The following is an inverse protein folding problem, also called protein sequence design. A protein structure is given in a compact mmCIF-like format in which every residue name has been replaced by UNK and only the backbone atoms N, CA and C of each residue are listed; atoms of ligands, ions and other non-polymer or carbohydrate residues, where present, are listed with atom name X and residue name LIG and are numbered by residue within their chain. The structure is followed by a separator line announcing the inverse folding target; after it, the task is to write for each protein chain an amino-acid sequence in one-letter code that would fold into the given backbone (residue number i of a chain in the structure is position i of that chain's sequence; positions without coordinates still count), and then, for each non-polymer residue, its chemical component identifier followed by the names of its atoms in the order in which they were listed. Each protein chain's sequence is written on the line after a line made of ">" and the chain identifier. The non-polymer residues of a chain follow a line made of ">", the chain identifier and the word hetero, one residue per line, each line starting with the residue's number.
data_IF_007683505977
#
_entry.id   IF_007683505977
#
_cell.length_a   1.000
_cell.length_b   1.000
_cell.length_c   1.000
_cell.angle_alpha   90.00
_cell.angle_beta   90.00
_cell.angle_gamma   90.00
#
_symmetry.space_group_name_H-M   'P 1'
#
loop_
_entity.id
_entity.type
_entity.pdbx_description
1 polymer ?
#
# COMPACT_ATOMS: atom_id res chain seq x y z
N UNK A 1 27.60 -26.05 28.07
CA UNK A 1 26.34 -25.79 27.92
C UNK A 1 25.69 -24.55 28.34
N UNK A 2 26.46 -23.84 29.42
CA UNK A 2 25.60 -22.43 30.05
C UNK A 2 26.28 -21.50 28.59
N UNK A 3 26.95 -20.98 27.78
CA UNK A 3 27.36 -21.09 26.84
C UNK A 3 26.21 -20.85 25.65
N UNK A 4 26.32 -21.80 25.41
CA UNK A 4 24.96 -22.23 24.23
C UNK A 4 23.59 -22.14 24.86
N UNK A 5 23.69 -22.56 25.79
CA UNK A 5 21.97 -21.40 26.41
C UNK A 5 21.61 -20.46 25.97
N UNK A 6 22.64 -19.03 26.26
CA UNK A 6 22.61 -17.60 26.50
C UNK A 6 22.45 -17.77 24.45
N UNK A 7 23.34 -18.51 24.07
CA UNK A 7 23.19 -17.63 22.27
C UNK A 7 21.93 -18.16 21.95
N UNK A 8 21.17 -19.27 22.71
CA UNK A 8 19.83 -20.07 22.08
C UNK A 8 18.77 -18.47 22.66
N UNK A 9 19.43 -18.29 23.89
CA UNK A 9 18.13 -17.07 24.48
C UNK A 9 18.17 -15.72 23.85
N UNK A 10 19.52 -15.41 23.35
CA UNK A 10 19.78 -13.78 22.72
C UNK A 10 18.99 -14.06 20.76
N UNK A 11 19.27 -14.96 20.15
CA UNK A 11 18.71 -15.88 19.42
C UNK A 11 17.09 -15.47 18.71
N UNK A 12 17.14 -15.87 20.30
CA UNK A 12 14.73 -15.87 20.49
C UNK A 12 14.09 -14.63 20.82
N UNK A 13 15.54 -13.43 21.32
CA UNK A 13 15.06 -11.93 21.42
C UNK A 13 15.33 -10.80 20.47
N UNK A 14 15.60 -11.59 19.48
CA UNK A 14 15.34 -10.43 18.33
C UNK A 14 13.94 -10.70 17.48
N UNK A 15 12.84 -9.84 18.29
CA UNK A 15 11.81 -9.51 17.48
C UNK A 15 12.63 -8.88 16.09
N UNK A 16 12.05 -9.32 15.19
CA UNK A 16 12.29 -8.95 13.60
C UNK A 16 11.63 -7.32 13.98
N UNK A 17 12.33 -6.53 13.88
CA UNK A 17 11.78 -5.28 13.56
C UNK A 17 10.82 -4.88 12.33
N UNK A 18 9.48 -5.91 12.06
CA UNK A 18 8.58 -5.61 11.16
C UNK A 18 8.21 -4.03 11.46
N UNK A 19 8.50 -3.32 10.84
CA UNK A 19 8.15 -2.07 10.63
C UNK A 19 6.49 -2.46 10.08
N UNK A 20 5.66 -2.37 11.28
CA UNK A 20 3.91 -2.37 10.41
C UNK A 20 3.45 -0.72 9.87
N UNK A 21 3.77 -0.90 8.82
CA UNK A 21 3.73 0.11 7.97
C UNK A 21 2.50 0.10 8.65
N UNK A 22 1.91 1.69 8.82
CA UNK A 22 0.64 2.04 9.13
C UNK A 22 -0.03 2.59 8.05
N UNK A 23 -1.23 1.88 7.98
CA UNK A 23 -2.63 1.88 6.98
C UNK A 23 -3.07 3.16 6.10
N UNK A 24 -2.91 3.69 5.41
CA UNK A 24 -3.04 5.43 5.04
C UNK A 24 -2.32 6.37 5.25
N UNK A 25 -0.71 5.97 5.35
CA UNK A 25 0.30 7.02 5.52
C UNK A 25 1.05 6.73 4.36
N UNK A 26 1.19 7.64 3.60
CA UNK A 26 2.02 7.02 2.10
C UNK A 26 3.60 6.99 2.81
N UNK A 27 4.62 5.97 1.65
CA UNK A 27 5.92 5.81 2.09
C UNK A 27 6.59 6.57 0.71
N UNK A 28 7.58 7.15 1.52
CA UNK A 28 8.23 7.36 0.22
C UNK A 28 10.44 7.02 0.86
N UNK A 29 11.10 6.84 0.13
CA UNK A 29 12.22 6.69 0.12
C UNK A 29 13.10 7.99 0.02
N UNK A 30 14.36 7.63 0.75
CA UNK A 30 15.55 8.78 0.35
C UNK A 30 15.81 8.38 -0.99
N UNK A 31 16.10 10.00 -1.30
CA UNK A 31 16.96 9.75 -2.93
C UNK A 31 18.67 9.70 -2.87
N UNK A 32 19.23 10.28 -1.56
CA UNK A 32 20.46 10.39 -1.39
C UNK A 32 21.34 9.33 -1.44
N UNK A 33 22.52 9.46 -2.15
CA UNK A 33 23.07 8.57 -2.82
C UNK A 33 23.11 7.67 -4.16
N UNK A 34 21.48 8.33 -4.39
CA UNK A 34 20.79 7.65 -5.89
C UNK A 34 21.35 9.12 -7.36
N UNK A 35 21.38 7.99 -8.42
CA UNK A 35 21.64 9.34 -9.34
C UNK A 35 19.91 9.59 -9.75
N UNK A 36 19.26 10.00 -9.23
CA UNK A 36 17.66 10.35 -9.00
C UNK A 36 18.03 11.75 -8.41
N UNK A 37 17.42 12.93 -9.08
CA UNK A 37 17.98 14.34 -8.15
C UNK A 37 16.32 14.52 -7.51
N UNK A 38 14.90 14.17 -8.10
CA UNK A 38 13.99 14.13 -7.84
C UNK A 38 12.71 13.59 -8.68
N UNK A 39 11.53 13.14 -7.51
CA UNK A 39 10.63 12.96 -8.40
C UNK A 39 9.24 13.97 -7.88
N UNK A 40 8.47 13.79 -8.81
CA UNK A 40 6.99 14.11 -8.58
C UNK A 40 5.79 13.97 -9.01
N UNK A 41 5.06 13.21 -8.15
CA UNK A 41 3.91 12.04 -8.12
C UNK A 41 2.49 12.78 -7.58
N UNK A 42 1.49 12.01 -8.17
CA UNK A 42 0.57 12.78 -7.19
C UNK A 42 0.38 11.85 -5.64
N UNK A 43 -0.02 12.65 -4.34
CA UNK A 43 -0.26 12.21 -3.25
C UNK A 43 -1.41 11.16 -3.24
N UNK A 44 -1.95 11.30 -3.95
CA UNK A 44 -3.04 9.97 -3.59
C UNK A 44 -3.35 9.13 -5.17
N UNK A 45 -3.74 7.65 -4.78
CA UNK A 45 -4.10 6.80 -5.92
C UNK A 45 -5.37 6.52 -5.81
N UNK A 46 -6.18 6.76 -7.18
CA UNK A 46 -7.84 6.34 -7.44
C UNK A 46 -7.91 5.49 -8.52
N UNK A 47 -8.85 5.06 -8.22
CA UNK A 47 -9.07 3.81 -9.16
C UNK A 47 -9.62 4.58 -10.50
N UNK A 48 -9.38 3.87 -11.97
CA UNK A 48 -9.73 4.24 -12.67
C UNK A 48 -8.87 6.27 -13.47
N UNK A 49 -8.35 6.25 -12.34
CA UNK A 49 -7.55 7.58 -12.75
C UNK A 49 -6.13 7.35 -12.62
N UNK A 50 -5.64 8.48 -14.26
CA UNK A 50 -4.32 7.87 -13.99
C UNK A 50 -3.42 8.55 -13.01
N UNK A 51 -2.19 8.18 -12.31
CA UNK A 51 -1.32 8.15 -11.34
C UNK A 51 -0.10 8.31 -12.39
N UNK A 52 0.25 9.61 -12.84
CA UNK A 52 1.44 10.30 -13.42
C UNK A 52 2.18 10.02 -12.37
N UNK A 53 4.17 10.08 -12.78
CA UNK A 53 4.86 9.93 -12.49
C UNK A 53 5.97 10.91 -13.58
N UNK A 54 6.66 11.79 -12.70
CA UNK A 54 7.96 12.64 -13.25
C UNK A 54 9.54 12.64 -12.33
N UNK A 55 10.05 11.91 -12.99
CA UNK A 55 11.38 11.90 -12.71
C UNK A 55 12.91 12.74 -13.33
N UNK A 56 13.20 13.52 -12.35
CA UNK A 56 14.72 13.99 -12.47
C UNK A 56 15.96 13.07 -12.38
N UNK A 57 16.53 12.84 -13.00
CA UNK A 57 17.92 12.63 -12.87
C UNK A 57 19.19 13.69 -12.97
N UNK A 58 19.83 13.30 -11.57
CA UNK A 58 20.89 13.76 -11.10
C UNK A 58 22.07 14.35 -12.65
N UNK A 59 22.75 15.39 -12.14
CA UNK A 59 24.01 14.99 -13.35
C UNK A 59 24.67 14.20 -13.91
N UNK A 60 25.32 13.46 -12.88
CA UNK A 60 25.90 11.87 -13.10
C UNK A 60 24.93 10.87 -13.97
N UNK A 61 23.86 10.99 -12.79
CA UNK A 61 22.72 9.98 -13.99
C UNK A 61 22.17 10.26 -15.53
N UNK A 62 22.14 11.76 -15.43
CA UNK A 62 21.91 12.19 -17.17
C UNK A 62 23.06 11.87 -18.24
N UNK A 63 24.40 11.69 -17.53
CA UNK A 63 25.07 11.39 -18.07
C UNK A 63 25.82 10.05 -18.74
N UNK A 64 24.70 8.83 -17.26
CA UNK A 64 25.33 7.69 -17.74
C UNK A 64 23.77 6.23 -17.75
N UNK A 65 23.07 7.06 -17.52
CA UNK A 65 21.78 6.36 -17.80
C UNK A 65 20.93 6.27 -18.52
N UNK A 66 20.78 5.43 -19.63
CA UNK A 66 20.31 4.84 -20.85
C UNK A 66 18.97 4.97 -20.65
N UNK A 67 18.58 4.32 -19.88
CA UNK A 67 16.95 4.12 -19.45
C UNK A 67 16.46 3.90 -17.89
N UNK A 68 15.06 4.30 -17.77
CA UNK A 68 14.79 4.26 -16.26
C UNK A 68 13.39 3.23 -16.56
N UNK A 69 13.72 2.04 -15.93
CA UNK A 69 11.97 0.96 -15.86
C UNK A 69 11.87 1.64 -14.04
N UNK A 70 10.05 1.74 -14.33
CA UNK A 70 9.39 1.77 -13.33
C UNK A 70 8.59 0.75 -13.15
N UNK A 71 8.94 -0.02 -11.94
CA UNK A 71 8.24 -0.98 -11.68
C UNK A 71 7.18 -0.78 -10.50
N UNK A 72 5.50 -1.49 -10.67
CA UNK A 72 5.10 -1.17 -10.32
C UNK A 72 3.89 -1.82 -9.55
N UNK A 73 2.88 -2.09 -8.50
CA UNK A 73 2.20 -3.10 -7.95
C UNK A 73 1.24 -2.04 -7.15
N UNK A 74 -0.10 -2.97 -7.71
CA UNK A 74 -1.38 -2.46 -7.54
C UNK A 74 -2.02 -3.71 -6.39
N UNK A 75 -2.27 -2.90 -4.97
CA UNK A 75 -3.30 -3.75 -4.56
C UNK A 75 -4.53 -2.80 -4.01
N UNK A 76 -5.03 -4.10 -3.84
CA UNK A 76 -6.74 -3.75 -3.86
C UNK A 76 -7.03 -3.98 -2.14
N UNK A 77 -8.44 -3.33 -2.39
CA UNK A 77 -8.91 -3.75 -0.99
C UNK A 77 -9.53 -5.22 -0.45
N UNK A 78 -9.37 -5.99 -1.59
CA UNK A 78 -9.22 -7.64 -0.74
C UNK A 78 -8.13 -8.23 0.02
N UNK A 79 -6.88 -6.91 -0.17
CA UNK A 79 -5.61 -7.47 0.56
C UNK A 79 -5.35 -8.34 -0.38
N UNK A 80 -5.35 -8.49 -2.02
CA UNK A 80 -4.86 -8.84 -2.75
C UNK A 80 -3.71 -8.00 -3.66
N UNK A 81 -2.80 -8.41 -4.05
CA UNK A 81 -1.88 -7.48 -4.86
C UNK A 81 -1.20 -8.26 -6.21
N UNK A 82 -1.67 -7.22 -7.08
CA UNK A 82 -1.26 -7.66 -8.64
C UNK A 82 -0.26 -8.03 -8.64
N UNK A 83 0.86 -9.07 -9.40
CA UNK A 83 2.04 -9.09 -10.27
C UNK A 83 3.23 -7.65 -10.36
N UNK A 84 3.63 -7.62 -10.10
CA UNK A 84 4.53 -6.67 -10.59
C UNK A 84 4.49 -6.33 -11.75
N UNK A 85 4.40 -4.92 -12.28
CA UNK A 85 4.14 -4.65 -13.70
C UNK A 85 5.52 -3.68 -14.12
N UNK A 86 6.42 -4.09 -15.28
CA UNK A 86 6.98 -2.88 -15.76
C UNK A 86 7.41 -2.48 -16.53
N UNK A 87 7.36 -1.05 -16.75
CA UNK A 87 7.21 0.00 -17.88
C UNK A 87 8.48 1.06 -17.66
N UNK A 88 9.21 1.02 -19.15
CA UNK A 88 10.27 1.97 -19.01
C UNK A 88 9.76 3.54 -19.62
N UNK A 89 10.33 4.69 -18.58
CA UNK A 89 9.96 6.18 -18.55
C UNK A 89 10.15 6.53 -19.99
N UNK A 90 9.42 7.49 -20.29
CA UNK A 90 9.63 7.96 -21.58
C UNK A 90 10.16 9.32 -21.41
N UNK A 91 11.23 9.40 -22.03
CA UNK A 91 12.35 10.75 -21.82
C UNK A 91 11.39 11.79 -22.72
N UNK A 92 11.64 13.30 -21.63
CA UNK A 92 11.22 14.60 -22.54
C UNK A 92 12.31 15.50 -23.03
N UNK A 93 11.83 16.41 -23.62
CA UNK A 93 12.62 17.88 -24.14
C UNK A 93 13.33 18.36 -23.35
N UNK A 94 12.72 18.16 -22.13
CA UNK A 94 13.24 19.05 -20.89
C UNK A 94 14.04 17.92 -19.91
N UNK A 95 14.19 17.11 -20.22
CA UNK A 95 15.54 16.08 -19.52
C UNK A 95 14.90 15.19 -18.36
N UNK A 96 13.49 15.65 -17.82
CA UNK A 96 12.92 14.50 -17.43
C UNK A 96 12.55 13.28 -17.92
N UNK A 97 11.58 12.33 -17.06
CA UNK A 97 11.54 11.34 -17.54
C UNK A 97 10.04 10.75 -17.26
N UNK A 98 8.99 10.73 -18.25
CA UNK A 98 7.85 10.30 -18.04
C UNK A 98 7.03 9.01 -17.40
N UNK A 99 5.82 8.58 -16.61
CA UNK A 99 5.29 7.50 -16.77
C UNK A 99 3.94 7.71 -16.32
N UNK A 100 2.97 6.66 -16.37
CA UNK A 100 1.86 6.74 -16.01
C UNK A 100 1.08 5.09 -15.94
N UNK A 101 0.18 5.31 -15.28
CA UNK A 101 -0.36 4.53 -14.50
C UNK A 101 -1.45 4.24 -14.63
N UNK A 102 -2.81 3.42 -14.74
CA UNK A 102 -3.99 3.72 -13.89
C UNK A 102 -4.54 2.38 -13.19
N UNK A 103 -4.50 3.08 -11.77
CA UNK A 103 -4.77 1.60 -10.76
C UNK A 103 -6.35 1.19 -11.26
N UNK A 104 -6.21 0.02 -11.07
CA UNK A 104 -7.76 -0.72 -10.81
C UNK A 104 -8.92 -1.14 -10.10
N UNK A 105 -9.93 -1.36 -10.73
CA UNK A 105 -10.86 -1.12 -9.61
C UNK A 105 -10.85 -1.69 -8.12
N UNK A 106 -10.75 -0.78 -7.31
CA UNK A 106 -10.77 -1.19 -5.41
C UNK A 106 -9.25 -1.18 -5.30
N UNK A 107 -8.48 -0.03 -5.82
CA UNK A 107 -7.11 0.00 -5.01
C UNK A 107 -7.15 0.42 -3.87
N UNK A 108 -6.11 -0.08 -3.38
CA UNK A 108 -6.01 -0.09 -1.70
C UNK A 108 -4.98 1.37 -1.44
N UNK A 109 -3.49 0.77 -2.23
CA UNK A 109 -2.49 1.32 -2.49
C UNK A 109 -1.43 0.98 -3.77
N UNK A 110 -0.80 1.83 -4.41
CA UNK A 110 0.74 1.77 -5.01
C UNK A 110 1.42 1.99 -4.26
N UNK A 111 2.03 0.64 -4.96
CA UNK A 111 3.37 0.28 -4.76
C UNK A 111 4.34 0.47 -5.99
N UNK A 112 5.48 1.05 -6.11
CA UNK A 112 6.67 1.57 -6.90
C UNK A 112 8.07 1.11 -6.18
N UNK A 113 8.86 0.94 -7.63
CA UNK A 113 10.72 1.15 -7.16
C UNK A 113 11.14 1.22 -8.72
N UNK A 114 12.15 2.30 -8.99
CA UNK A 114 13.04 2.30 -10.57
C UNK A 114 13.89 1.29 -10.40
N UNK A 115 14.53 1.20 -11.66
CA UNK A 115 15.19 0.56 -12.46
C UNK A 115 16.33 1.37 -13.48
N UNK A 116 17.52 1.64 -12.52
CA UNK A 116 18.29 2.30 -13.58
C UNK A 116 19.05 1.61 -14.27
N UNK A 117 19.15 1.91 -15.73
CA UNK A 117 20.21 0.83 -16.54
C UNK A 117 21.08 2.14 -17.15
N UNK A 118 22.35 1.79 -17.16
CA UNK A 118 23.50 2.61 -17.21
C UNK A 118 24.00 1.84 -18.89
N UNK A 119 25.04 2.61 -19.23
CA UNK A 119 25.69 2.39 -20.71
C UNK A 119 26.67 1.16 -20.61
N UNK A 120 27.35 0.96 -19.38
CA UNK A 120 27.74 -0.48 -19.17
C UNK A 120 27.14 -1.58 -19.14
N UNK A 121 25.91 -1.68 -19.17
CA UNK A 121 25.04 -2.98 -19.03
C UNK A 121 24.84 -3.00 -17.31
N UNK A 122 25.17 -2.12 -16.63
CA UNK A 122 24.98 -2.19 -15.29
C UNK A 122 23.26 -1.82 -14.93
N UNK A 123 23.08 -2.39 -13.91
CA UNK A 123 21.52 -1.88 -13.62
C UNK A 123 21.82 -1.69 -11.79
N UNK A 124 20.81 -0.77 -11.63
CA UNK A 124 20.82 0.02 -10.17
C UNK A 124 19.31 -0.19 -9.53
N UNK A 125 18.64 -0.96 -8.91
CA UNK A 125 17.46 -0.87 -8.09
C UNK A 125 17.54 0.30 -7.31
N UNK A 126 16.22 1.53 -7.15
CA UNK A 126 16.65 2.23 -6.54
C UNK A 126 14.34 1.88 -5.91
N UNK A 127 14.89 2.15 -4.11
CA UNK A 127 16.19 2.10 -3.28
C UNK A 127 16.41 0.52 -3.53
N UNK A 128 16.98 0.35 -2.92
CA UNK A 128 18.41 -1.40 -2.87
C UNK A 128 17.10 -2.23 -2.61
N UNK A 129 16.51 -1.81 -1.40
CA UNK A 129 15.33 -3.14 -0.99
C UNK A 129 14.24 -2.53 -0.82
N UNK A 130 13.15 -3.43 -1.43
CA UNK A 130 11.67 -2.93 -1.01
C UNK A 130 11.11 -2.32 -2.38
N UNK A 131 9.90 -2.02 -1.97
CA UNK A 131 9.44 -0.92 -3.30
C UNK A 131 9.99 0.55 -2.97
N UNK A 132 9.92 0.94 -1.63
CA UNK A 132 10.55 2.67 -1.68
C UNK A 132 9.19 3.28 -1.75
N UNK A 133 8.35 2.90 -2.37
CA UNK A 133 7.33 4.25 -2.13
C UNK A 133 6.35 3.34 -2.22
N UNK A 134 4.96 3.63 -1.55
CA UNK A 134 4.08 3.18 -1.07
C UNK A 134 2.63 5.04 -1.28
N UNK A 135 2.08 4.98 -2.00
CA UNK A 135 0.88 5.61 -2.28
C UNK A 135 -0.63 4.80 -2.20
N UNK A 136 -1.24 5.97 -1.02
CA UNK A 136 -2.68 5.32 0.10
C UNK A 136 -3.74 5.45 -1.66
N UNK A 137 -4.51 4.85 -1.37
CA UNK A 137 -5.66 5.53 -2.55
C UNK A 137 -6.40 6.56 -0.99
N UNK A 138 -7.72 7.31 -1.96
CA UNK A 138 -8.23 8.06 -1.17
C UNK A 138 -9.75 7.13 -0.46
N UNK A 139 -9.61 5.68 -0.69
CA UNK A 139 -10.50 4.91 0.14
C UNK A 139 -9.91 3.52 -0.12
N UNK A 140 -9.50 3.13 0.95
CA UNK A 140 -8.37 2.12 1.08
C UNK A 140 -8.92 1.22 2.40
N UNK A 141 -8.57 0.07 2.32
CA UNK A 141 -8.81 -1.14 3.20
C UNK A 141 -7.44 -1.98 4.00
N UNK A 142 -7.06 -2.00 4.89
CA UNK A 142 -6.14 -2.51 5.57
C UNK A 142 -6.37 -2.87 6.91
N UNK A 143 -5.82 -3.88 7.20
CA UNK A 143 -5.87 -4.66 8.52
C UNK A 143 -7.19 -4.90 9.56
N UNK A 144 -8.31 -4.77 8.65
CA UNK A 144 -9.52 -4.91 9.14
C UNK A 144 -9.86 -3.77 9.44
N UNK A 145 -9.36 -2.34 8.89
CA UNK A 145 -10.00 -0.98 9.16
C UNK A 145 -10.03 -0.12 7.59
N UNK A 146 -10.98 0.12 7.75
CA UNK A 146 -11.32 1.74 6.20
C UNK A 146 -10.79 2.80 6.48
N UNK A 147 -10.13 3.49 5.87
CA UNK A 147 -9.89 4.54 5.80
C UNK A 147 -9.74 5.13 4.55
N UNK A 148 -9.37 6.70 4.71
CA UNK A 148 -9.35 7.57 3.46
C UNK A 148 -10.23 8.77 2.91
N UNK A 149 -10.50 9.60 2.66
CA UNK A 149 -11.32 10.84 2.26
C UNK A 149 -12.78 10.51 2.29
N UNK A 150 -12.81 9.03 0.83
CA UNK A 150 -13.98 8.79 0.21
C UNK A 150 -14.18 7.62 1.10
N UNK A 151 -15.56 6.96 0.82
CA UNK A 151 -16.20 5.96 1.33
C UNK A 151 -17.19 4.76 -0.27
N UNK A 152 -16.77 5.31 -1.94
CA UNK A 152 -17.45 5.16 -2.50
C UNK A 152 -17.10 3.62 -2.56
N UNK A 153 -15.64 3.26 -2.44
CA UNK A 153 -15.50 2.28 -2.77
C UNK A 153 -15.32 0.93 -1.71
N UNK A 154 -15.96 1.10 -0.33
CA UNK A 154 -16.88 0.34 0.63
C UNK A 154 -17.76 -0.25 0.13
N UNK A 155 -18.23 -1.50 -0.45
CA UNK A 155 -19.32 -2.37 -0.97
C UNK A 155 -20.34 -1.62 0.13
N UNK A 156 -21.61 -1.20 0.13
CA UNK A 156 -22.47 -0.87 1.16
C UNK A 156 -22.41 -2.29 1.84
N UNK A 157 -22.10 -2.92 2.72
CA UNK A 157 -22.62 -3.67 3.93
C UNK A 157 -24.13 -3.57 3.72
N UNK A 158 -25.33 -3.99 3.12
CA UNK A 158 -26.27 -3.69 2.49
C UNK A 158 -26.49 -3.30 4.15
N UNK A 159 -27.17 -2.04 3.93
CA UNK A 159 -27.93 -1.39 5.04
C UNK A 159 -29.31 -2.22 5.02
N UNK A 160 -29.17 -3.92 5.76
CA UNK A 160 -30.23 -4.50 5.92
C UNK A 160 -31.48 -3.52 6.27
N UNK A 161 -32.18 -3.73 5.75
CA UNK A 161 -33.19 -2.40 6.22
C UNK A 161 -33.78 -2.80 7.70
N UNK A 162 -33.58 -4.27 8.44
CA UNK A 162 -34.38 -4.96 9.30
C UNK A 162 -34.27 -5.82 10.35
N UNK A 163 -32.87 -6.03 9.85
CA UNK A 163 -32.53 -7.00 11.85
C UNK A 163 -31.13 -6.45 12.39
N UNK A 164 -31.49 -5.88 13.22
CA UNK A 164 -30.60 -5.46 14.60
C UNK A 164 -31.19 -4.83 15.57
N UNK A 165 -32.56 -5.53 16.39
CA UNK A 165 -31.97 -5.33 17.76
C UNK A 165 -32.89 -4.30 18.59
N UNK A 166 -33.53 -4.35 19.79
CA UNK A 166 -33.90 -5.17 20.30
C UNK A 166 -35.40 -5.80 20.46
N UNK A 167 -35.36 -6.95 20.12
CA UNK A 167 -36.86 -7.81 21.29
C UNK A 167 -36.10 -7.91 22.13
N UNK A 168 -36.26 -7.16 23.24
CA UNK A 168 -36.06 -7.57 24.44
C UNK A 168 -37.88 -7.23 25.25
N UNK A 169 -38.46 -7.67 25.96
CA UNK A 169 -39.51 -7.70 26.39
C UNK A 169 -40.61 -8.64 25.12
N UNK A 170 -41.82 -9.16 25.96
CA UNK A 170 -41.87 -10.16 27.44
C UNK A 170 -42.15 -11.21 27.69
N UNK A 171 -41.21 -11.77 27.84
CA UNK A 171 -41.59 -13.55 28.51
C UNK A 171 -42.08 -14.09 30.07
N UNK A 172 -42.64 -12.97 30.62
CA UNK A 172 -43.01 -12.96 31.84
C UNK A 172 -44.08 -12.39 32.26
N UNK A 173 -45.54 -13.49 31.46
CA UNK A 173 -46.59 -13.78 31.90
C UNK A 173 -47.37 -15.54 31.95
N UNK A 174 -46.99 -16.03 32.25
CA UNK A 174 -47.73 -17.04 32.60
C UNK A 174 -47.16 -18.20 33.81
N UNK A 175 -46.49 -17.80 34.70
CA UNK A 175 -46.67 -18.54 36.05
C UNK A 175 -47.58 -17.70 36.95
N UNK A 176 -48.59 -16.37 36.37
CA UNK A 176 -49.64 -16.06 37.80
C UNK A 176 -50.99 -16.30 37.03
N UNK A 177 -51.17 -17.22 36.37
CA UNK A 177 -52.64 -17.35 35.80
C UNK A 177 -52.99 -18.63 36.60
N UNK A 178 -52.16 -19.93 36.73
CA UNK A 178 -51.87 -21.19 37.34
C UNK A 178 -52.12 -20.99 39.00
N UNK A 179 -52.25 -20.11 39.13
CA UNK A 179 -52.36 -20.13 41.11
C UNK A 179 -53.65 -19.32 41.41
N UNK A 180 -55.21 -19.79 40.17
CA UNK A 180 -56.00 -19.18 40.45
C UNK A 180 -57.10 -20.19 40.12
N UNK A 181 -56.76 -21.80 40.19
CA UNK A 181 -57.97 -22.83 40.51
C UNK A 181 -57.69 -23.77 40.85
N UNK A 182 -57.25 -23.61 42.73
CA UNK A 182 -57.74 -24.20 44.03
C UNK A 182 -58.69 -23.58 45.11
#
# INVERSE_FOLDING_TARGET
>A
MRALTLLVALLLVLPAMVATAEGGVNEESSLDGTDIDSISHDSISREGVPFEISLQLSEEGDQNVTMVDWVTQICINSGVCYPPATQSLSPTDSGSWLGTVTPDESVTYLNWRFVLHYEDESEVIVPEAGWGWTIWSDCWYDNGTWGGESTECQEDDESLPWISAPLAVASMAMAALMSRRD
#
